data_IF_984493364058
#
_entry.id   IF_984493364058
#
_cell.length_a   1.000
_cell.length_b   1.000
_cell.length_c   1.000
_cell.angle_alpha   90.00
_cell.angle_beta   90.00
_cell.angle_gamma   90.00
#
_symmetry.space_group_name_H-M   'P 1'
#
loop_
_entity.id
_entity.type
_entity.pdbx_description
1 polymer ?
#
# COMPACT_ATOMS: atom_id res chain seq x y z
N UNK A 1 -49.03 -44.15 0.31
CA UNK A 1 -47.80 -44.37 0.99
C UNK A 1 -46.67 -43.88 0.25
N UNK A 2 -46.14 -42.85 -0.14
CA UNK A 2 -45.43 -42.05 -0.73
C UNK A 2 -44.65 -41.17 0.67
N UNK A 3 -43.43 -41.90 0.63
CA UNK A 3 -42.09 -41.22 1.90
C UNK A 3 -41.57 -40.25 0.96
N UNK A 4 -42.03 -38.99 1.33
CA UNK A 4 -41.09 -37.68 0.87
C UNK A 4 -39.87 -37.95 1.76
N UNK A 5 -38.68 -38.01 1.50
CA UNK A 5 -37.23 -37.60 2.14
C UNK A 5 -36.79 -36.47 1.70
N UNK A 6 -37.22 -35.25 2.56
CA UNK A 6 -36.76 -33.87 2.94
C UNK A 6 -35.26 -34.08 3.10
N UNK A 7 -34.48 -33.51 1.64
CA UNK A 7 -33.08 -33.47 2.18
C UNK A 7 -33.05 -32.17 2.80
N UNK A 8 -32.42 -32.01 4.01
CA UNK A 8 -31.99 -30.85 4.04
C UNK A 8 -30.58 -30.78 4.20
N UNK A 9 -30.24 -29.46 3.04
CA UNK A 9 -28.79 -29.38 2.81
C UNK A 9 -28.59 -28.05 4.06
N UNK A 10 -27.85 -28.83 4.89
CA UNK A 10 -26.93 -27.95 5.79
C UNK A 10 -25.73 -27.07 4.74
N UNK A 11 -26.22 -25.81 4.42
CA UNK A 11 -25.24 -24.67 4.55
C UNK A 11 -24.51 -24.50 5.19
N UNK A 12 -23.17 -25.32 5.19
CA UNK A 12 -22.44 -25.20 6.03
C UNK A 12 -21.77 -23.75 5.75
N UNK A 13 -22.31 -22.23 6.05
CA UNK A 13 -21.63 -21.13 6.40
C UNK A 13 -20.31 -21.27 7.06
N UNK A 14 -19.62 -21.54 6.38
CA UNK A 14 -18.26 -21.33 6.42
C UNK A 14 -17.60 -19.83 7.17
N UNK A 15 -18.01 -20.40 8.66
CA UNK A 15 -17.19 -19.18 9.68
C UNK A 15 -15.30 -18.72 8.70
N UNK A 16 -15.84 -17.56 8.05
CA UNK A 16 -14.72 -16.66 7.49
C UNK A 16 -14.31 -16.53 9.51
N UNK A 17 -13.12 -16.92 9.72
CA UNK A 17 -12.16 -16.46 10.92
C UNK A 17 -11.74 -15.46 10.93
N UNK A 18 -12.56 -14.41 11.92
CA UNK A 18 -12.18 -13.05 12.01
C UNK A 18 -10.25 -13.14 11.85
N UNK A 19 -9.31 -14.16 11.14
CA UNK A 19 -8.36 -13.89 11.66
C UNK A 19 -7.67 -12.72 11.15
N UNK A 20 -7.14 -11.84 12.45
CA UNK A 20 -6.13 -10.47 12.38
C UNK A 20 -5.14 -10.69 12.62
N UNK A 21 -4.18 -12.24 12.24
CA UNK A 21 -3.24 -12.54 12.35
C UNK A 21 -2.30 -11.86 10.88
N UNK A 22 -1.16 -11.05 10.90
CA UNK A 22 -0.94 -10.77 9.47
C UNK A 22 -0.25 -12.02 8.99
N UNK A 23 0.08 -11.54 7.38
CA UNK A 23 0.44 -12.56 7.10
C UNK A 23 2.60 -13.21 7.31
N UNK A 24 2.87 -11.81 7.54
CA UNK A 24 4.43 -11.88 7.96
C UNK A 24 4.59 -11.29 9.41
N UNK A 25 4.74 -12.26 9.97
CA UNK A 25 5.02 -11.79 11.86
C UNK A 25 6.03 -11.44 11.46
N UNK A 26 6.30 -10.11 13.13
CA UNK A 26 7.42 -9.53 12.96
C UNK A 26 8.61 -10.04 13.27
N UNK A 27 9.65 -9.84 13.09
CA UNK A 27 11.07 -10.47 14.00
C UNK A 27 11.09 -10.33 15.10
N UNK A 28 10.58 -11.21 16.04
CA UNK A 28 10.86 -11.19 17.46
C UNK A 28 12.71 -11.35 18.15
N UNK A 29 12.95 -11.16 17.31
CA UNK A 29 14.75 -10.88 17.59
C UNK A 29 15.59 -10.04 17.28
N UNK A 30 14.41 -8.75 16.40
CA UNK A 30 14.77 -7.78 15.99
C UNK A 30 14.38 -6.61 17.05
N UNK A 31 15.60 -5.79 17.32
CA UNK A 31 14.78 -4.44 18.48
C UNK A 31 14.08 -3.53 17.46
N UNK A 32 14.85 -3.42 16.66
CA UNK A 32 13.90 -2.67 15.34
C UNK A 32 12.66 -2.66 15.30
N UNK A 33 12.49 -3.98 14.86
CA UNK A 33 10.84 -4.87 14.24
C UNK A 33 9.81 -4.24 15.30
N UNK A 34 10.16 -5.16 16.55
CA UNK A 34 9.53 -4.87 17.89
C UNK A 34 9.30 -3.64 18.86
N UNK A 35 10.62 -2.38 18.00
CA UNK A 35 9.80 -0.74 18.22
C UNK A 35 9.07 -0.37 17.47
N UNK A 36 9.03 -0.78 15.82
CA UNK A 36 8.23 -0.35 15.08
C UNK A 36 6.98 -0.34 15.25
N UNK A 37 6.21 0.82 14.85
CA UNK A 37 4.63 0.64 14.82
C UNK A 37 4.05 0.53 12.98
N UNK A 38 4.45 0.10 12.59
CA UNK A 38 4.29 -0.25 11.45
C UNK A 38 3.25 -1.01 10.67
N UNK A 39 2.29 -1.08 10.27
CA UNK A 39 1.25 -1.84 9.68
C UNK A 39 0.76 -1.91 8.50
N UNK A 40 0.85 -2.44 7.40
CA UNK A 40 1.02 -3.02 6.17
C UNK A 40 -0.55 -3.60 5.68
N UNK A 41 -0.93 -3.29 4.71
CA UNK A 41 -2.26 -3.94 4.91
C UNK A 41 -3.03 -4.10 2.55
N UNK A 42 -3.51 -4.76 2.61
CA UNK A 42 -4.33 -4.68 1.20
C UNK A 42 -5.70 -3.87 1.75
N UNK A 43 -5.43 -2.72 1.45
CA UNK A 43 -7.21 -1.71 1.53
C UNK A 43 -7.89 -1.70 0.12
N UNK A 44 -9.14 -1.47 0.51
CA UNK A 44 -9.86 -1.43 -0.15
C UNK A 44 -10.25 0.34 0.24
N UNK A 45 -10.87 1.33 -0.85
CA UNK A 45 -10.37 2.61 -0.46
C UNK A 45 -11.95 3.21 -0.18
N UNK A 46 -12.02 3.84 0.98
CA UNK A 46 -13.67 4.27 1.42
C UNK A 46 -13.23 5.59 1.23
N UNK A 47 -12.68 6.46 1.44
CA UNK A 47 -12.29 7.56 1.31
C UNK A 47 -10.97 8.27 1.03
N UNK A 48 -10.35 9.38 0.46
CA UNK A 48 -9.41 10.33 0.41
C UNK A 48 -9.98 11.73 0.29
N UNK A 49 -10.12 12.47 1.25
CA UNK A 49 -10.47 13.91 1.09
C UNK A 49 -9.46 15.10 1.74
N UNK A 50 -8.94 15.76 1.07
CA UNK A 50 -8.12 16.92 1.50
C UNK A 50 -8.89 17.62 2.57
N UNK A 51 -7.60 17.79 3.22
CA UNK A 51 -7.80 18.31 4.97
C UNK A 51 -7.38 20.19 4.68
N UNK A 52 -7.68 20.76 5.62
CA UNK A 52 -7.41 22.42 5.72
C UNK A 52 -6.24 22.38 5.72
N UNK A 53 -5.27 22.97 4.85
CA UNK A 53 -3.87 22.57 4.54
C UNK A 53 -3.55 24.25 5.82
N UNK A 54 -2.40 23.49 6.45
CA UNK A 54 -1.48 24.65 7.04
C UNK A 54 -0.82 25.54 6.00
N UNK A 55 -1.29 26.93 6.55
CA UNK A 55 -0.47 27.70 5.53
C UNK A 55 0.97 27.80 5.41
N UNK A 56 1.38 27.37 6.61
CA UNK A 56 3.03 27.50 6.87
C UNK A 56 3.94 25.61 6.03
N UNK A 57 3.67 24.94 5.75
CA UNK A 57 3.24 23.57 5.16
C UNK A 57 3.21 23.50 3.26
N UNK A 58 4.41 22.92 3.15
CA UNK A 58 4.43 23.13 2.03
C UNK A 58 4.48 21.63 1.47
N UNK A 59 3.46 20.65 2.25
CA UNK A 59 2.60 19.50 2.14
C UNK A 59 0.95 19.78 2.11
N UNK A 60 0.64 19.09 0.77
CA UNK A 60 -0.99 18.98 1.06
C UNK A 60 -1.56 18.07 2.19
N UNK A 61 -2.32 18.22 3.12
CA UNK A 61 -2.78 17.06 3.69
C UNK A 61 -4.32 16.99 3.51
N UNK A 62 -4.09 15.34 4.43
CA UNK A 62 -5.00 14.58 3.52
C UNK A 62 -6.06 13.61 4.39
N UNK A 63 -7.07 13.03 4.65
CA UNK A 63 -7.98 11.97 5.38
C UNK A 63 -7.81 11.18 4.59
N UNK A 64 -7.28 9.85 4.85
CA UNK A 64 -7.45 8.81 4.43
C UNK A 64 -8.69 8.02 5.42
N UNK A 65 -9.19 7.12 4.79
CA UNK A 65 -10.26 5.68 5.44
C UNK A 65 -10.23 4.50 4.08
N UNK A 66 -9.60 3.38 4.72
CA UNK A 66 -9.49 2.68 4.07
C UNK A 66 -10.35 0.89 4.92
N UNK A 67 -11.13 0.03 4.27
CA UNK A 67 -11.22 -0.95 5.01
C UNK A 67 -10.11 -2.21 4.39
N UNK A 68 -9.83 -2.24 5.14
CA UNK A 68 -8.54 -4.03 5.31
C UNK A 68 -9.50 -4.94 4.74
N UNK A 69 -8.60 -5.58 4.21
CA UNK A 69 -8.76 -6.87 2.86
C UNK A 69 -7.63 -7.96 3.59
N UNK A 70 -6.58 -7.52 3.48
CA UNK A 70 -5.55 -8.50 4.22
C UNK A 70 -4.52 -7.85 4.92
N UNK A 71 -4.15 -8.29 5.92
CA UNK A 71 -3.17 -7.75 6.74
C UNK A 71 -1.94 -8.58 6.57
N UNK A 72 -1.05 -7.53 6.45
CA UNK A 72 0.51 -7.95 5.21
C UNK A 72 1.27 -8.34 6.69
N UNK A 73 1.49 -6.92 7.24
CA UNK A 73 2.83 -6.98 8.49
C UNK A 73 2.25 -6.32 9.63
N UNK A 74 2.24 -5.69 10.80
CA UNK A 74 2.15 -5.65 12.25
C UNK A 74 0.64 -6.07 12.29
N UNK A 75 -0.09 -5.72 13.84
CA UNK A 75 -1.15 -5.86 14.12
C UNK A 75 -2.14 -4.28 14.30
N UNK A 76 -3.56 -4.10 13.44
CA UNK A 76 -4.48 -3.39 13.74
C UNK A 76 -5.78 -4.24 13.99
N UNK A 77 -6.38 -3.83 15.08
CA UNK A 77 -7.70 -4.58 15.41
C UNK A 77 -9.18 -4.38 14.57
N UNK A 78 -8.93 -3.44 14.06
CA UNK A 78 -10.61 -3.03 13.26
C UNK A 78 -10.35 -3.39 11.67
N UNK A 79 -11.39 -3.70 11.37
CA UNK A 79 -11.55 -3.92 10.15
C UNK A 79 -11.21 -2.57 8.94
N UNK A 80 -11.08 -1.24 9.59
CA UNK A 80 -10.89 0.05 8.85
C UNK A 80 -10.24 0.75 9.82
N UNK A 81 -9.43 1.36 8.60
CA UNK A 81 -8.62 1.81 9.64
C UNK A 81 -8.25 3.71 8.48
N UNK A 82 -8.36 4.58 9.91
CA UNK A 82 -8.55 5.96 9.27
C UNK A 82 -6.70 6.47 9.81
N UNK A 83 -6.03 7.47 8.51
CA UNK A 83 -4.85 7.98 8.66
C UNK A 83 -4.50 9.41 8.09
N UNK A 84 -3.62 9.72 8.59
CA UNK A 84 -3.21 11.11 7.99
C UNK A 84 -2.40 11.26 6.71
N UNK A 85 -2.67 11.88 5.60
CA UNK A 85 -1.16 11.34 4.23
C UNK A 85 -0.57 13.33 4.20
N UNK A 86 0.43 13.52 3.85
CA UNK A 86 1.19 14.13 3.72
C UNK A 86 1.97 14.54 1.85
N UNK A 87 1.19 15.18 1.24
CA UNK A 87 1.97 14.68 -0.30
C UNK A 87 2.31 16.37 -0.80
N UNK A 88 2.86 16.49 -1.02
CA UNK A 88 3.84 17.65 -1.73
C UNK A 88 3.52 17.94 -2.99
N UNK A 89 2.85 16.71 -3.53
CA UNK A 89 2.48 16.73 -5.11
C UNK A 89 1.43 16.97 -5.31
N UNK A 90 0.04 16.92 -4.26
CA UNK A 90 -1.27 16.86 -4.50
C UNK A 90 -1.79 15.73 -4.60
N UNK A 91 -3.12 15.53 -5.18
CA UNK A 91 -3.71 14.14 -4.69
C UNK A 91 -2.66 13.09 -4.34
N UNK A 92 -2.62 12.56 -3.16
CA UNK A 92 -2.06 11.04 -3.21
C UNK A 92 -1.89 10.08 -4.29
N UNK A 93 -0.60 9.84 -4.68
CA UNK A 93 -0.95 8.72 -6.19
C UNK A 93 -1.83 7.67 -5.72
N UNK A 94 -1.72 7.07 -4.59
CA UNK A 94 -2.69 5.87 -3.82
C UNK A 94 -4.16 5.43 -4.09
N UNK A 95 -4.54 6.86 -4.14
CA UNK A 95 -6.04 7.11 -4.29
C UNK A 95 -6.60 7.33 -5.91
N UNK A 96 -6.02 7.21 -6.53
CA UNK A 96 -6.46 6.57 -8.08
C UNK A 96 -6.66 5.34 -7.58
N UNK A 97 -6.54 4.21 -7.12
CA UNK A 97 -6.56 2.76 -7.10
C UNK A 97 -7.53 2.56 -6.28
N UNK A 98 -8.49 1.50 -6.76
CA UNK A 98 -9.75 0.98 -5.90
C UNK A 98 -8.72 0.11 -4.36
N UNK A 99 -8.51 -0.90 -5.11
CA UNK A 99 -7.16 -1.68 -4.05
C UNK A 99 -5.95 -1.27 -3.75
N UNK A 100 -5.06 -1.33 -3.01
CA UNK A 100 -3.57 -0.82 -2.57
C UNK A 100 -3.13 -1.30 -1.28
N UNK A 101 -2.08 -1.94 -1.54
CA UNK A 101 -0.99 -2.13 -0.47
C UNK A 101 -0.93 -0.66 0.47
N UNK A 102 -1.07 -0.35 1.47
CA UNK A 102 -0.64 0.68 1.89
C UNK A 102 0.47 0.37 3.22
N UNK A 103 1.29 1.00 3.62
CA UNK A 103 2.34 1.07 4.30
C UNK A 103 2.16 2.39 5.77
N UNK A 104 1.38 2.16 6.55
CA UNK A 104 1.20 3.27 7.67
C UNK A 104 1.86 3.26 9.23
N UNK A 105 2.00 4.10 9.84
CA UNK A 105 2.98 3.98 11.10
C UNK A 105 2.28 4.83 11.98
N UNK A 106 2.49 3.85 13.05
CA UNK A 106 1.33 5.12 14.32
C UNK A 106 2.50 5.53 15.02
N UNK A 107 1.44 7.04 15.54
CA UNK A 107 2.60 8.09 16.29
C UNK A 107 1.44 8.78 16.87
N UNK A 108 1.37 8.52 18.35
CA UNK A 108 0.92 9.18 19.62
C UNK A 108 -0.54 8.79 19.26
N UNK A 109 -1.25 8.01 18.94
CA UNK A 109 -2.57 7.05 19.15
C UNK A 109 -3.31 7.46 17.42
N UNK A 110 -2.18 8.02 16.57
CA UNK A 110 -2.71 8.35 14.95
C UNK A 110 -1.95 7.73 14.30
N UNK A 111 -2.23 7.30 12.87
CA UNK A 111 -2.08 6.37 12.20
C UNK A 111 -1.49 7.64 11.21
N UNK A 112 -0.78 7.37 10.27
CA UNK A 112 0.16 8.64 9.37
C UNK A 112 0.93 7.21 8.32
N UNK A 113 0.61 7.81 7.17
CA UNK A 113 0.98 7.40 5.83
C UNK A 113 2.39 7.56 5.95
N UNK A 114 2.98 6.09 5.29
CA UNK A 114 4.39 5.97 5.31
C UNK A 114 4.37 7.25 3.83
N UNK A 115 5.35 8.27 3.91
CA UNK A 115 5.03 9.29 2.35
C UNK A 115 5.88 8.11 1.23
N UNK A 116 4.87 8.38 0.17
CA UNK A 116 5.46 7.46 -0.88
C UNK A 116 5.80 6.15 -0.58
N UNK A 117 5.09 5.41 0.18
CA UNK A 117 5.09 4.11 0.36
C UNK A 117 3.73 3.14 0.21
N UNK A 118 3.36 2.93 -1.66
CA UNK A 118 2.22 2.19 -2.01
C UNK A 118 2.57 1.72 -2.77
N UNK A 119 1.22 0.36 -3.12
CA UNK A 119 1.39 -0.33 -4.20
C UNK A 119 -0.14 -0.24 -4.89
N UNK A 120 -0.29 -0.07 -6.21
CA UNK A 120 -1.47 -0.96 -6.68
C UNK A 120 -1.54 -2.25 -6.61
N UNK A 121 -2.28 -2.39 -6.17
CA UNK A 121 -2.79 -4.19 -6.36
C UNK A 121 -4.09 -5.01 -6.76
N UNK A 122 -4.27 -5.98 -7.30
CA UNK A 122 -5.73 -6.54 -8.04
C UNK A 122 -5.24 -8.04 -7.15
N UNK A 123 -6.94 -8.37 -7.42
CA UNK A 123 -7.13 -10.04 -7.12
C UNK A 123 -6.80 -11.21 -7.96
N UNK A 124 -5.99 -11.69 -7.83
CA UNK A 124 -5.50 -12.88 -8.51
C UNK A 124 -6.56 -14.03 -8.81
N UNK A 125 -6.38 -14.84 -9.71
CA UNK A 125 -7.53 -16.13 -9.72
C UNK A 125 -6.82 -17.12 -8.84
N UNK A 126 -5.61 -16.68 -8.21
CA UNK A 126 -5.15 -17.71 -7.04
C UNK A 126 -5.66 -17.51 -5.74
N UNK A 127 -7.16 -16.52 -5.66
CA UNK A 127 -7.31 -15.86 -4.53
C UNK A 127 -6.30 -15.01 -3.44
N UNK A 128 -5.66 -14.50 -4.05
CA UNK A 128 -4.61 -13.86 -3.26
C UNK A 128 -4.67 -12.08 -4.35
N UNK A 129 -3.10 -11.04 -3.78
CA UNK A 129 -3.17 -9.87 -3.78
C UNK A 129 -2.18 -9.93 -4.86
N UNK A 130 -1.92 -9.05 -6.12
CA UNK A 130 -0.67 -8.82 -6.81
C UNK A 130 -0.44 -7.63 -7.33
N UNK A 131 0.51 -6.96 -7.36
CA UNK A 131 0.99 -5.76 -8.26
C UNK A 131 1.39 -5.91 -9.22
N UNK A 132 1.52 -4.76 -10.20
CA UNK A 132 2.16 -4.89 -11.89
C UNK A 132 3.64 -4.41 -11.90
N UNK A 133 4.59 -4.91 -12.42
CA UNK A 133 5.55 -4.70 -12.67
C UNK A 133 5.82 -3.18 -13.24
N UNK A 134 6.25 -2.54 -12.68
CA UNK A 134 6.35 -0.74 -13.06
C UNK A 134 8.15 -0.92 -13.68
N UNK A 135 7.93 -0.48 -14.97
CA UNK A 135 9.82 -0.66 -15.47
C UNK A 135 10.53 0.38 -14.61
N UNK A 136 9.52 1.35 -14.20
CA UNK A 136 9.98 2.74 -13.34
C UNK A 136 10.60 2.53 -11.78
N UNK A 137 10.30 1.06 -11.37
CA UNK A 137 10.08 1.26 -9.93
C UNK A 137 11.40 1.03 -9.43
N UNK A 138 12.60 1.43 -10.29
CA UNK A 138 14.06 1.44 -10.11
C UNK A 138 15.15 0.60 -10.02
N UNK A 139 16.31 0.65 -9.31
CA UNK A 139 17.48 -0.29 -9.05
C UNK A 139 16.94 -1.44 -7.99
N UNK A 140 15.65 -0.71 -7.14
CA UNK A 140 15.64 -1.64 -5.70
C UNK A 140 14.83 -2.26 -5.79
N UNK A 141 14.37 -3.08 -7.06
CA UNK A 141 13.33 -4.15 -7.29
C UNK A 141 13.98 -4.76 -8.73
N UNK A 142 14.40 -6.48 -8.32
CA UNK A 142 14.79 -6.98 -9.42
C UNK A 142 13.31 -7.76 -10.25
N UNK A 143 13.28 -7.34 -11.55
CA UNK A 143 12.44 -7.84 -12.24
C UNK A 143 11.83 -9.07 -11.51
N UNK A 144 10.06 -9.37 -11.85
CA UNK A 144 9.26 -10.36 -10.94
C UNK A 144 9.83 -11.54 -12.15
N UNK A 145 9.67 -12.87 -12.00
CA UNK A 145 9.81 -14.04 -12.13
C UNK A 145 8.73 -15.01 -12.37
N UNK A 146 7.66 -14.45 -12.18
CA UNK A 146 6.42 -15.32 -12.36
C UNK A 146 5.10 -14.72 -12.36
N UNK A 147 5.22 -15.27 -13.54
CA UNK A 147 3.60 -15.15 -14.39
C UNK A 147 2.00 -14.50 -13.56
N UNK A 148 1.45 -13.80 -13.28
CA UNK A 148 0.27 -13.18 -13.08
C UNK A 148 -1.20 -13.91 -13.81
N UNK A 149 -2.33 -14.10 -13.34
CA UNK A 149 -3.45 -14.01 -13.88
C UNK A 149 -4.02 -13.42 -12.96
N UNK A 150 -4.65 -12.36 -13.32
CA UNK A 150 -5.55 -11.12 -12.26
C UNK A 150 -6.78 -11.70 -12.94
N UNK A 151 -8.03 -11.33 -11.62
CA UNK A 151 -9.48 -11.98 -11.90
C UNK A 151 -9.90 -11.01 -13.15
N UNK A 152 -9.68 -10.09 -13.15
CA UNK A 152 -10.10 -8.66 -14.06
C UNK A 152 -8.88 -8.74 -14.91
N UNK A 153 -8.97 -8.42 -16.37
CA UNK A 153 -8.17 -7.46 -16.82
C UNK A 153 -7.28 -6.00 -16.83
N UNK A 154 -6.38 -6.26 -16.56
CA UNK A 154 -5.66 -5.42 -16.02
C UNK A 154 -5.42 -4.56 -17.03
N UNK A 155 -5.08 -3.13 -17.41
CA UNK A 155 -4.35 -2.78 -17.81
C UNK A 155 -3.97 -1.25 -18.07
N UNK A 156 -2.60 -0.72 -18.38
CA UNK A 156 -1.86 0.42 -18.02
C UNK A 156 -1.71 1.58 -19.52
N UNK A 157 -2.07 2.52 -19.64
CA UNK A 157 -2.34 3.17 -21.13
C UNK A 157 -0.39 3.61 -21.68
N UNK A 158 -0.13 3.45 -22.57
CA UNK A 158 0.38 3.34 -23.43
C UNK A 158 0.86 4.96 -23.60
N UNK A 159 0.79 5.81 -23.53
CA UNK A 159 0.52 7.39 -23.55
C UNK A 159 -0.30 7.97 -22.50
N UNK A 160 0.34 9.14 -21.66
CA UNK A 160 -0.36 10.30 -21.19
C UNK A 160 0.31 11.94 -21.34
N UNK A 161 -0.17 12.42 -21.05
CA UNK A 161 -0.14 14.13 -21.26
C UNK A 161 0.66 14.22 -20.12
N UNK A 162 1.55 14.92 -19.93
CA UNK A 162 2.44 15.29 -18.67
C UNK A 162 1.90 16.68 -18.61
N UNK A 163 2.71 17.12 -17.56
CA UNK A 163 2.20 18.64 -17.59
C UNK A 163 2.38 19.61 -17.98
N UNK A 164 3.02 19.67 -19.12
CA UNK A 164 3.50 20.89 -20.28
C UNK A 164 2.54 20.19 -21.51
N UNK A 165 1.64 19.52 -21.05
CA UNK A 165 0.48 18.93 -22.06
C UNK A 165 1.15 18.52 -23.48
N UNK A 166 2.37 17.64 -23.09
CA UNK A 166 3.13 16.76 -24.02
C UNK A 166 2.51 15.49 -24.40
N UNK A 167 2.39 15.15 -25.60
CA UNK A 167 2.03 13.63 -25.09
C UNK A 167 3.48 12.37 -25.03
N UNK A 168 3.70 11.63 -23.85
CA UNK A 168 4.70 10.91 -23.20
C UNK A 168 4.36 9.70 -23.97
N UNK A 169 5.25 8.68 -24.67
CA UNK A 169 5.02 7.16 -24.90
C UNK A 169 5.42 6.17 -23.66
N UNK A 170 4.41 5.82 -23.12
CA UNK A 170 5.21 4.91 -21.61
C UNK A 170 5.66 3.35 -22.20
N UNK A 171 7.17 3.05 -21.83
CA UNK A 171 7.71 1.66 -22.13
C UNK A 171 7.17 0.85 -21.35
N UNK A 172 6.72 -0.38 -22.10
CA UNK A 172 6.27 -1.81 -21.38
C UNK A 172 7.49 -2.55 -21.88
N UNK A 173 7.83 -3.28 -21.19
CA UNK A 173 9.26 -4.39 -21.91
C UNK A 173 8.43 -5.95 -21.86
N UNK A 174 9.01 -6.89 -22.81
CA UNK A 174 9.00 -7.63 -23.14
C UNK A 174 9.43 -8.62 -21.99
N UNK A 175 9.59 -9.91 -21.47
CA UNK A 175 8.47 -10.72 -21.71
C UNK A 175 6.91 -10.45 -20.53
N UNK A 176 7.50 -9.06 -19.70
CA UNK A 176 6.41 -8.79 -18.61
C UNK A 176 4.97 -7.70 -19.19
N UNK A 177 5.09 -7.49 -20.50
CA UNK A 177 3.68 -6.95 -20.82
C UNK A 177 3.52 -7.57 -21.97
N UNK A 178 2.18 -7.78 -22.33
CA UNK A 178 1.27 -7.81 -23.81
C UNK A 178 0.74 -6.26 -24.51
N UNK A 179 0.77 -5.69 -25.15
CA UNK A 179 0.93 -4.74 -25.89
C UNK A 179 -0.23 -5.10 -26.54
N UNK A 180 -1.67 -4.23 -26.62
CA UNK A 180 -2.68 -4.46 -27.59
C UNK A 180 -2.87 -3.28 -27.89
N UNK A 181 -3.00 -2.41 -28.81
CA UNK A 181 -3.37 -1.24 -29.36
C UNK A 181 -2.56 -0.02 -28.43
N UNK A 182 -3.30 0.74 -28.10
CA UNK A 182 -2.11 1.78 -27.03
C UNK A 182 -2.58 1.26 -25.12
N UNK A 183 -2.54 -0.28 -24.93
CA UNK A 183 -2.61 -0.47 -23.92
C UNK A 183 -1.74 -1.53 -23.50
N UNK A 184 -1.09 -1.79 -22.27
CA UNK A 184 -0.18 -2.89 -21.81
C UNK A 184 -0.66 -3.35 -20.87
N UNK A 185 -1.33 -4.45 -20.78
CA UNK A 185 -1.62 -5.86 -20.20
C UNK A 185 -0.49 -6.38 -19.50
N UNK A 186 -0.19 -6.20 -18.22
CA UNK A 186 0.64 -6.76 -17.35
C UNK A 186 0.76 -8.40 -17.27
N UNK A 187 1.71 -8.76 -17.93
CA UNK A 187 1.68 -10.75 -17.62
C UNK A 187 2.41 -11.36 -16.77
N UNK A 188 3.35 -10.23 -16.03
CA UNK A 188 4.30 -11.00 -14.62
C UNK A 188 4.09 -9.55 -13.55
N UNK A 189 3.87 -9.91 -12.42
CA UNK A 189 4.11 -8.99 -11.06
C UNK A 189 4.51 -9.68 -9.77
N UNK A 190 3.92 -8.56 -8.89
CA UNK A 190 4.74 -9.30 -7.58
C UNK A 190 3.69 -9.53 -6.55
N UNK A 191 3.90 -10.26 -5.84
CA UNK A 191 2.91 -10.81 -4.68
C UNK A 191 3.13 -9.71 -3.63
N UNK A 192 2.08 -9.75 -2.64
CA UNK A 192 2.18 -8.50 -2.00
C UNK A 192 2.96 -8.82 -0.60
N UNK A 193 3.66 -10.08 -0.42
CA UNK A 193 5.09 -9.90 0.12
C UNK A 193 6.21 -9.97 -0.38
N UNK A 194 6.09 -10.04 -1.59
CA UNK A 194 7.41 -9.73 -2.13
C UNK A 194 7.63 -8.42 -2.58
N UNK A 195 6.31 -7.32 -2.87
CA UNK A 195 6.05 -5.93 -2.47
C UNK A 195 6.47 -5.54 -1.12
N UNK A 196 6.21 -5.92 -0.33
CA UNK A 196 7.02 -5.55 1.26
C UNK A 196 8.26 -5.67 0.98
N UNK A 197 8.60 -7.08 1.19
CA UNK A 197 10.00 -7.28 0.98
C UNK A 197 10.64 -6.21 0.11
N UNK A 198 10.56 -5.96 -0.86
CA UNK A 198 11.34 -4.53 -1.69
C UNK A 198 10.89 -3.44 -0.70
N UNK A 199 10.04 -3.09 -0.38
CA UNK A 199 9.90 -1.75 0.62
C UNK A 199 10.54 -2.01 1.84
N UNK A 200 10.70 -3.24 2.63
CA UNK A 200 11.71 -3.38 3.76
C UNK A 200 12.53 -3.10 3.58
N UNK A 201 13.33 -4.15 2.76
CA UNK A 201 14.94 -4.11 2.36
C UNK A 201 15.31 -3.07 1.97
N UNK A 202 14.55 -1.97 1.36
CA UNK A 202 15.05 -0.49 0.46
C UNK A 202 14.05 0.43 1.44
N UNK A 203 13.33 1.45 1.06
CA UNK A 203 13.60 2.80 1.82
C UNK A 203 12.88 2.84 3.24
N UNK A 204 12.22 1.33 4.10
CA UNK A 204 11.69 1.31 5.14
C UNK A 204 12.95 0.89 5.83
N UNK A 205 13.63 0.10 5.22
CA UNK A 205 15.30 -0.67 6.79
C UNK A 205 15.75 1.39 6.64
N UNK A 206 15.75 2.03 5.56
CA UNK A 206 16.79 3.09 5.31
C UNK A 206 15.82 4.01 6.49
N UNK A 207 14.57 4.27 6.68
CA UNK A 207 14.15 5.12 7.54
C UNK A 207 14.26 4.53 8.93
N UNK A 208 15.00 3.55 9.40
CA UNK A 208 15.36 2.75 10.82
C UNK A 208 14.35 1.51 11.10
N UNK A 209 13.19 1.42 10.29
CA UNK A 209 12.13 0.26 11.06
C UNK A 209 12.79 -1.09 10.75
N UNK A 210 13.96 -1.23 10.59
CA UNK A 210 14.38 -2.92 10.06
C UNK A 210 15.82 -2.82 10.27
N UNK A 211 16.31 -2.03 11.22
CA UNK A 211 17.53 -1.89 11.45
C UNK A 211 18.07 -0.66 10.89
N UNK A 212 19.85 -1.03 11.40
CA UNK A 212 20.53 -0.10 11.00
C UNK A 212 20.51 0.63 9.57
N UNK A 213 19.59 1.34 9.19
CA UNK A 213 19.51 2.98 8.12
C UNK A 213 20.81 4.00 8.64
N UNK A 214 20.81 4.72 7.41
CA UNK A 214 21.74 5.58 7.88
C UNK A 214 21.18 6.82 9.54
N UNK A 215 21.45 6.91 10.33
CA UNK A 215 21.08 7.13 11.62
C UNK A 215 20.75 8.53 11.84
N UNK A 216 21.38 9.52 11.14
CA UNK A 216 21.21 10.88 10.95
C UNK A 216 19.84 11.09 10.19
N UNK A 217 18.69 10.14 9.89
CA UNK A 217 17.71 11.13 9.21
C UNK A 217 16.46 10.25 10.08
N UNK A 218 16.33 9.40 10.56
CA UNK A 218 14.99 9.05 11.62
C UNK A 218 14.78 9.70 12.25
N UNK A 219 15.60 10.67 13.48
CA UNK A 219 15.44 11.40 14.14
C UNK A 219 14.98 12.91 13.90
N UNK A 220 16.08 13.16 12.66
CA UNK A 220 15.70 14.47 12.02
C UNK A 220 14.19 14.75 10.99
N UNK A 221 13.32 13.23 10.83
CA UNK A 221 12.48 13.09 9.75
C UNK A 221 11.21 13.13 10.84
N UNK A 222 11.48 12.42 12.03
CA UNK A 222 10.25 12.45 12.86
C UNK A 222 10.00 13.83 13.70
N UNK A 223 11.36 14.44 14.11
CA UNK A 223 11.22 15.87 14.28
C UNK A 223 11.30 17.08 13.82
N UNK A 224 11.39 17.01 12.50
CA UNK A 224 11.22 18.48 11.41
C UNK A 224 10.10 17.93 10.39
N UNK A 225 10.02 16.80 10.07
CA UNK A 225 8.56 16.58 9.19
C UNK A 225 7.13 16.38 9.60
N UNK A 226 7.74 15.54 10.84
CA UNK A 226 6.41 15.04 12.09
C UNK A 226 6.10 16.43 12.68
N UNK A 227 6.95 17.07 13.31
CA UNK A 227 7.03 17.71 14.78
C UNK A 227 6.92 19.56 14.39
N UNK A 228 7.21 19.78 12.60
CA UNK A 228 6.72 21.13 12.46
C UNK A 228 5.06 21.60 12.80
N UNK A 229 3.96 20.45 12.62
CA UNK A 229 3.01 20.70 13.20
C UNK A 229 2.76 21.40 14.70
N UNK A 230 3.93 21.26 15.67
CA UNK A 230 3.05 21.42 16.64
C UNK A 230 4.06 23.38 17.48
N UNK A 231 5.07 23.10 16.67
CA UNK A 231 5.72 24.61 17.09
C UNK A 231 5.55 26.16 17.18
N UNK A 232 4.02 26.50 16.69
CA UNK A 232 3.59 27.87 16.42
C UNK A 232 2.22 27.79 17.06
N UNK A 233 2.08 26.76 18.15
CA UNK A 233 0.40 26.92 19.41
C UNK A 233 1.29 27.46 20.71
N UNK A 234 2.04 27.49 20.93
CA UNK A 234 2.75 28.13 22.44
C UNK A 234 3.26 29.80 22.20
N UNK A 235 3.13 30.40 22.07
CA UNK A 235 3.68 31.84 22.77
C UNK A 235 2.36 33.02 22.00
N UNK A 236 2.13 33.47 23.17
CA UNK A 236 1.43 35.15 23.36
C UNK A 236 0.37 35.21 22.23
#
# INVERSE_FOLDING_TARGET
MKLLIFFLFLFLAGCKSDDKTPWIPKDETSEAEKKNTLFVFVGKKIFVEQAPQDSNSMDAQFKAKYKILERIYGTFQNDTIEFEVYDHYGIPGFSHYDNVLLFVSEFKGKYYHEKYQYFDVYPTEEGKWAGVYHDFMGNDALPPTKQISFVKDVYLPRTIINNDGELVHLKYSAPYYKIVGNSAHPLYGYSVEELFEIKKNGVLKWRGLFGKGNENWADSTIKTEMVEIKKDSVSS
#
